data_IF_488827259050
#
_entry.id   IF_488827259050
#
_cell.length_a   1.000
_cell.length_b   1.000
_cell.length_c   1.000
_cell.angle_alpha   90.00
_cell.angle_beta   90.00
_cell.angle_gamma   90.00
#
_symmetry.space_group_name_H-M   'P 1'
#
loop_
_entity.id
_entity.type
_entity.pdbx_description
1 polymer ?
#
# COMPACT_ATOMS: atom_id res chain seq x y z
N UNK A 1 0.49 -6.74 -3.84
CA UNK A 1 -0.06 -5.66 -2.87
C UNK A 1 -0.33 -4.60 -4.89
N UNK A 2 0.80 -4.27 -5.24
CA UNK A 2 0.72 -3.11 -6.29
C UNK A 2 0.07 -3.45 -7.59
N UNK A 3 0.08 -4.81 -8.02
CA UNK A 3 -1.16 -5.33 -8.93
C UNK A 3 -2.02 -5.55 -8.40
N UNK A 4 -2.76 -5.83 -7.31
CA UNK A 4 -3.90 -5.30 -7.14
C UNK A 4 -4.56 -4.04 -6.92
N UNK A 5 -3.97 -3.22 -6.83
CA UNK A 5 -4.00 -1.66 -6.17
C UNK A 5 -3.93 -1.28 -8.18
N UNK A 6 -3.79 -1.80 -8.64
CA UNK A 6 -3.36 -0.99 -10.33
C UNK A 6 -5.20 -1.93 -11.27
N UNK A 7 -5.66 -2.34 -10.77
CA UNK A 7 -6.85 -2.68 -11.22
C UNK A 7 -8.38 -1.94 -9.90
N UNK A 8 -7.79 -1.23 -9.22
CA UNK A 8 -8.73 -0.30 -8.82
C UNK A 8 -8.78 0.95 -9.13
N UNK A 9 -9.67 1.95 -9.89
CA UNK A 9 -10.53 3.14 -10.03
C UNK A 9 -10.35 4.21 -8.99
N UNK A 10 -8.97 4.14 -8.85
CA UNK A 10 -9.05 5.30 -7.75
C UNK A 10 -9.57 6.22 -7.12
N UNK A 11 -10.54 7.10 -8.39
CA UNK A 11 -11.49 8.24 -8.70
C UNK A 11 -12.99 7.56 -7.49
N UNK A 12 -13.01 6.48 -8.02
CA UNK A 12 -14.67 6.03 -6.73
C UNK A 12 -14.06 5.00 -6.05
N UNK A 13 -14.91 5.00 -5.01
CA UNK A 13 -14.65 4.17 -4.10
C UNK A 13 -14.64 3.45 -4.03
N UNK A 14 -13.51 2.07 -4.18
CA UNK A 14 -14.11 0.28 -4.19
C UNK A 14 -14.84 -0.22 -3.53
N UNK A 15 -15.98 -0.90 -4.24
CA UNK A 15 -16.76 -1.85 -4.22
C UNK A 15 -16.35 -3.29 -3.24
N UNK A 16 -17.41 -3.72 -2.34
CA UNK A 16 -17.00 -5.15 -1.57
C UNK A 16 -16.38 -6.28 -2.85
N UNK A 17 -15.65 -6.23 -3.71
CA UNK A 17 -15.11 -7.13 -4.77
C UNK A 17 -13.93 -7.68 -4.57
N UNK A 18 -13.57 -8.76 -4.62
CA UNK A 18 -12.84 -9.94 -4.53
C UNK A 18 -11.56 -9.39 -6.19
N UNK A 19 -10.43 -8.85 -5.45
CA UNK A 19 -9.46 -9.02 -6.46
C UNK A 19 -8.46 -10.26 -7.07
N UNK A 20 -8.12 -10.41 -7.81
CA UNK A 20 -7.47 -11.56 -8.05
C UNK A 20 -6.29 -11.18 -8.77
N UNK A 21 -5.31 -11.62 -8.54
CA UNK A 21 -3.93 -12.01 -9.31
C UNK A 21 -3.55 -13.21 -9.40
N UNK A 22 -3.36 -13.48 -10.84
CA UNK A 22 -2.61 -14.54 -11.67
C UNK A 22 -1.15 -14.39 -11.75
N UNK A 23 -0.86 -15.38 -11.83
CA UNK A 23 0.79 -16.01 -11.72
C UNK A 23 1.35 -15.48 -13.18
N UNK A 24 0.05 -15.58 -13.96
CA UNK A 24 1.06 -15.26 -15.45
C UNK A 24 0.87 -13.79 -15.93
N UNK A 25 -0.21 -13.14 -15.36
CA UNK A 25 -0.17 -11.81 -15.09
C UNK A 25 1.11 -11.23 -14.02
N UNK A 26 1.72 -11.50 -12.85
CA UNK A 26 2.32 -11.38 -12.53
C UNK A 26 3.69 -11.65 -12.91
N UNK A 27 4.14 -12.61 -13.94
CA UNK A 27 5.01 -13.29 -14.33
C UNK A 27 5.55 -12.11 -15.45
N UNK A 28 4.59 -11.44 -15.68
CA UNK A 28 4.68 -10.59 -17.48
C UNK A 28 4.87 -8.75 -16.90
N UNK A 29 4.39 -8.88 -15.70
CA UNK A 29 4.39 -7.54 -14.77
C UNK A 29 6.09 -7.72 -14.04
N UNK A 30 6.51 -8.30 -13.82
CA UNK A 30 7.71 -8.56 -12.92
C UNK A 30 8.84 -9.35 -13.80
N UNK A 31 8.53 -9.50 -15.24
CA UNK A 31 9.93 -9.81 -16.06
C UNK A 31 10.46 -11.24 -15.43
N UNK A 32 9.71 -11.92 -14.26
CA UNK A 32 10.27 -13.27 -13.55
C UNK A 32 9.38 -14.63 -14.41
N UNK A 33 10.72 -15.32 -14.20
CA UNK A 33 9.86 -16.84 -15.07
C UNK A 33 8.52 -17.34 -14.42
N UNK A 34 8.13 -17.98 -14.79
CA UNK A 34 6.82 -18.66 -14.31
C UNK A 34 7.29 -19.33 -13.51
N UNK A 35 7.60 -20.06 -13.22
CA UNK A 35 8.27 -20.49 -12.06
C UNK A 35 8.19 -19.74 -10.34
N UNK A 36 9.28 -19.25 -10.58
CA UNK A 36 9.37 -17.76 -9.85
C UNK A 36 8.76 -17.18 -9.28
N UNK A 37 7.36 -17.04 -10.23
CA UNK A 37 6.32 -15.88 -10.35
C UNK A 37 5.34 -16.60 -9.28
N UNK A 38 5.19 -17.87 -9.52
CA UNK A 38 4.52 -19.19 -8.46
C UNK A 38 4.91 -18.91 -7.03
N UNK A 39 6.11 -18.61 -6.82
CA UNK A 39 6.42 -19.29 -5.48
C UNK A 39 6.53 -17.60 -5.02
N UNK A 40 6.80 -16.49 -5.80
CA UNK A 40 6.43 -15.34 -5.56
C UNK A 40 5.26 -14.67 -4.99
N UNK A 41 4.48 -15.09 -5.71
CA UNK A 41 2.66 -14.99 -5.42
C UNK A 41 2.59 -15.85 -4.70
N UNK A 42 2.80 -16.93 -4.43
CA UNK A 42 2.73 -17.52 -3.52
C UNK A 42 3.32 -16.89 -1.72
N UNK A 43 3.93 -16.90 -1.79
CA UNK A 43 4.86 -15.77 -0.60
C UNK A 43 3.96 -14.54 -0.35
N UNK A 44 4.18 -13.99 -1.02
CA UNK A 44 3.43 -12.84 -1.10
C UNK A 44 1.95 -12.76 -0.41
N UNK A 45 1.34 -13.42 -1.00
CA UNK A 45 -0.30 -13.77 -0.50
C UNK A 45 0.17 -13.90 1.34
N UNK A 46 0.50 -14.61 1.52
CA UNK A 46 0.74 -15.13 2.77
C UNK A 46 1.47 -14.13 3.73
N UNK A 47 2.37 -12.97 3.29
CA UNK A 47 3.05 -12.27 4.03
C UNK A 47 1.93 -10.90 4.03
N UNK A 48 1.18 -10.88 2.68
CA UNK A 48 -0.09 -9.36 2.76
C UNK A 48 -1.19 -10.16 3.99
N UNK A 49 -1.63 -10.96 3.67
CA UNK A 49 -2.73 -11.58 4.62
C UNK A 49 -2.47 -11.45 6.21
N UNK A 50 -0.98 -11.27 6.59
CA UNK A 50 -0.33 -10.62 7.87
C UNK A 50 -0.20 -9.11 8.03
N UNK A 51 -0.72 -9.07 6.93
CA UNK A 51 -0.38 -7.15 6.67
C UNK A 51 -1.15 -6.57 7.70
N UNK A 52 -0.61 -5.72 8.71
CA UNK A 52 -1.44 -4.44 9.11
C UNK A 52 -1.06 -3.24 9.06
N UNK A 53 -2.05 -2.53 8.71
CA UNK A 53 -2.17 -1.20 8.37
C UNK A 53 -2.20 -0.14 9.74
N UNK A 54 -1.00 0.70 9.87
CA UNK A 54 -0.29 1.13 11.22
C UNK A 54 -0.98 2.56 11.25
N UNK A 55 -1.69 3.15 12.35
CA UNK A 55 -2.12 4.65 12.14
C UNK A 55 -1.61 5.30 13.32
N UNK A 56 -1.02 6.09 13.33
CA UNK A 56 -0.15 7.21 14.40
C UNK A 56 -1.21 7.75 14.70
N UNK A 57 -1.17 8.69 15.96
CA UNK A 57 -2.25 9.77 16.63
C UNK A 57 -2.84 10.55 15.72
N UNK A 58 -2.06 11.23 14.86
CA UNK A 58 -2.08 12.66 13.87
C UNK A 58 -3.12 11.69 12.66
N UNK A 59 -2.97 10.93 12.05
CA UNK A 59 -3.81 10.04 11.31
C UNK A 59 -5.11 10.03 12.09
N UNK A 60 -4.75 9.05 12.88
CA UNK A 60 -6.19 8.80 14.16
C UNK A 60 -6.55 9.90 14.35
N UNK A 61 -6.56 11.58 14.24
CA UNK A 61 -7.17 12.72 14.68
C UNK A 61 -7.82 12.90 13.36
N UNK A 62 -7.03 12.63 11.78
CA UNK A 62 -8.42 13.04 10.89
C UNK A 62 -9.18 12.12 10.52
N UNK A 63 -9.13 10.67 11.44
CA UNK A 63 -10.08 9.88 10.63
C UNK A 63 -10.77 9.31 12.12
N UNK A 64 -10.63 9.85 12.97
CA UNK A 64 -11.55 9.34 14.60
C UNK A 64 -13.06 9.15 13.63
N UNK A 65 -13.36 10.58 12.97
CA UNK A 65 -15.02 10.17 13.43
C UNK A 65 -15.49 9.44 11.60
N UNK A 66 -14.51 8.87 10.82
CA UNK A 66 -14.77 7.85 9.50
C UNK A 66 -14.47 6.84 10.22
N UNK A 67 -13.44 6.27 11.58
CA UNK A 67 -13.32 5.27 12.02
C UNK A 67 -14.55 4.90 13.76
N UNK A 68 -15.45 5.48 13.31
CA UNK A 68 -16.15 5.25 14.78
C UNK A 68 -15.02 5.41 15.92
N UNK A 69 -14.09 6.13 15.97
CA UNK A 69 -13.70 6.18 17.50
C UNK A 69 -13.85 7.35 18.05
N UNK A 70 -14.39 7.56 19.09
CA UNK A 70 -15.28 8.40 19.98
C UNK A 70 -13.61 9.42 20.39
N UNK A 71 -13.71 10.32 19.37
CA UNK A 71 -12.56 11.43 19.71
C UNK A 71 -13.15 12.30 20.90
N UNK A 72 -13.18 12.10 22.40
CA UNK A 72 -12.74 12.70 23.40
C UNK A 72 -11.53 13.04 23.24
N UNK A 73 -11.51 14.61 23.40
CA UNK A 73 -10.07 14.89 24.17
C UNK A 73 -8.52 14.36 24.63
N UNK A 74 -8.94 13.09 25.41
CA UNK A 74 -8.08 12.46 26.02
C UNK A 74 -8.36 10.91 26.01
N UNK A 75 -8.88 10.38 24.89
CA UNK A 75 -9.01 8.65 24.84
C UNK A 75 -8.63 8.25 23.51
N UNK A 76 -7.91 9.08 22.58
CA UNK A 76 -7.30 8.61 20.75
C UNK A 76 -6.02 7.84 21.25
N UNK A 77 -6.47 6.83 21.16
CA UNK A 77 -4.59 5.77 20.91
C UNK A 77 -3.71 6.33 20.56
N UNK A 78 -2.40 5.84 21.39
CA UNK A 78 -1.31 7.23 19.80
C UNK A 78 -1.19 5.85 19.35
N UNK A 79 -1.22 4.64 18.99
CA UNK A 79 -1.28 3.91 17.66
C UNK A 79 -2.06 2.71 17.45
N UNK A 80 -3.08 2.57 16.46
CA UNK A 80 -4.01 1.61 16.24
C UNK A 80 -3.51 0.79 15.10
N UNK A 81 -4.15 -0.51 15.40
CA UNK A 81 -3.04 -1.55 13.86
C UNK A 81 -4.93 -2.14 13.63
N UNK A 82 -4.49 -1.92 12.55
CA UNK A 82 -5.53 -2.65 11.80
C UNK A 82 -5.16 -3.37 10.48
N UNK A 83 -6.04 -4.43 10.24
CA UNK A 83 -5.81 -5.54 8.96
C UNK A 83 -6.21 -4.89 7.99
N UNK A 84 -5.09 -4.95 7.16
CA UNK A 84 -4.83 -4.57 5.62
C UNK A 84 -6.21 -4.89 4.50
N UNK A 85 -6.17 -6.83 4.65
CA UNK A 85 -7.11 -7.18 3.82
C UNK A 85 -8.43 -8.14 4.94
N UNK A 86 -9.57 -8.11 4.60
CA UNK A 86 -10.40 -9.05 5.20
C UNK A 86 -9.96 -10.48 4.90
N UNK A 87 -9.35 -11.25 3.72
CA UNK A 87 -8.62 -12.25 3.77
C UNK A 87 -7.49 -11.70 2.47
N UNK A 88 -6.71 -12.80 2.14
CA UNK A 88 -5.61 -13.26 1.31
C UNK A 88 -5.44 -14.37 1.01
N UNK A 89 -5.76 -15.33 0.26
CA UNK A 89 -5.70 -16.40 0.03
C UNK A 89 -4.97 -16.91 -1.22
N UNK A 90 -4.03 -17.82 -1.36
CA UNK A 90 -3.94 -18.39 -2.75
C UNK A 90 -4.25 -19.80 -3.20
N UNK A 91 -5.08 -19.99 -3.90
CA UNK A 91 -5.33 -20.97 -4.77
C UNK A 91 -4.57 -21.81 -5.82
N UNK A 92 -3.58 -23.05 -5.34
CA UNK A 92 -2.55 -24.09 -5.75
C UNK A 92 -2.99 -24.68 -7.09
N UNK A 93 -4.07 -24.62 -7.40
CA UNK A 93 -4.74 -25.31 -8.55
C UNK A 93 -5.00 -24.75 -9.98
N UNK A 94 -5.02 -22.82 -9.41
CA UNK A 94 -5.47 -21.50 -10.33
C UNK A 94 -4.07 -21.16 -10.53
N UNK A 95 -3.03 -21.15 -9.84
CA UNK A 95 -2.12 -20.41 -9.78
C UNK A 95 -2.18 -18.56 -9.52
N UNK A 96 -3.57 -18.31 -8.64
CA UNK A 96 -4.21 -17.11 -8.47
C UNK A 96 -4.91 -17.04 -7.20
N UNK A 97 -4.06 -15.84 -6.84
CA UNK A 97 -4.47 -14.94 -5.30
C UNK A 97 -5.34 -13.95 -5.19
N UNK A 98 -6.50 -14.39 -4.56
CA UNK A 98 -7.41 -13.58 -4.36
C UNK A 98 -7.69 -12.47 -3.02
N UNK A 99 -7.81 -11.71 -3.52
CA UNK A 99 -7.78 -10.59 -1.98
C UNK A 99 -9.01 -9.91 -1.66
N UNK A 100 -9.55 -9.55 -0.70
CA UNK A 100 -10.26 -8.83 -0.39
C UNK A 100 -10.19 -7.76 0.73
N UNK A 101 -9.97 -6.50 0.76
CA UNK A 101 -9.36 -5.55 1.40
C UNK A 101 -10.40 -5.16 2.82
N UNK A 102 -10.31 -4.71 3.77
CA UNK A 102 -10.98 -4.09 4.81
C UNK A 102 -11.46 -2.96 3.92
N UNK A 103 -13.12 -2.52 4.96
CA UNK A 103 -13.20 -1.23 4.39
C UNK A 103 -12.61 -0.12 4.76
N UNK A 104 -11.89 -0.09 5.57
CA UNK A 104 -10.31 0.38 6.40
C UNK A 104 -9.74 0.56 5.12
N UNK A 105 -9.17 -0.30 4.70
CA UNK A 105 -8.24 -0.04 3.81
C UNK A 105 -8.29 0.47 2.68
N UNK A 106 -9.84 0.26 1.81
CA UNK A 106 -10.23 0.76 0.81
C UNK A 106 -10.26 2.15 1.00
N UNK A 107 -10.53 3.05 1.68
CA UNK A 107 -10.08 4.59 1.53
C UNK A 107 -8.51 5.16 1.04
N UNK A 108 -8.01 4.38 1.95
CA UNK A 108 -7.06 4.77 1.39
C UNK A 108 -6.21 4.18 0.02
N UNK A 109 -7.11 3.89 -0.89
CA UNK A 109 -7.02 3.23 -2.37
C UNK A 109 -7.65 3.90 -3.01
N UNK A 110 -8.80 4.57 -2.31
CA UNK A 110 -9.76 5.44 -3.59
C UNK A 110 -10.35 6.60 -2.42
N UNK A 111 -11.30 7.76 -3.70
CA UNK A 111 -11.70 8.76 -3.55
C UNK A 111 -10.55 10.16 -3.32
N UNK A 112 -9.38 9.47 -4.57
CA UNK A 112 -8.31 10.54 -4.36
C UNK A 112 -8.75 11.49 -5.25
N UNK A 113 -9.68 12.39 -5.07
CA UNK A 113 -10.18 13.42 -6.11
C UNK A 113 -10.10 14.75 -4.94
N UNK A 114 -9.44 15.79 -4.81
CA UNK A 114 -10.17 17.06 -4.96
C UNK A 114 -10.34 17.53 -3.98
N UNK A 115 -9.51 17.85 -2.77
CA UNK A 115 -9.22 18.76 -1.72
C UNK A 115 -8.13 18.06 -1.01
N UNK A 116 -7.61 16.93 -0.81
CA UNK A 116 -6.46 16.72 -0.02
C UNK A 116 -5.20 16.39 -0.74
N UNK A 117 -4.33 17.27 -1.23
CA UNK A 117 -2.77 16.66 -1.69
C UNK A 117 -1.65 15.41 -1.08
N UNK A 118 -2.67 14.65 -0.24
CA UNK A 118 -1.87 13.82 0.77
C UNK A 118 -1.73 12.55 0.33
N UNK A 119 -1.32 12.29 -1.39
CA UNK A 119 -1.44 11.18 -2.19
C UNK A 119 -0.05 10.89 -3.08
N UNK A 120 0.30 9.68 -3.04
CA UNK A 120 1.90 9.22 -3.52
C UNK A 120 0.70 8.13 -4.60
N UNK A 121 1.10 8.87 -6.06
CA UNK A 121 1.49 8.29 -7.31
C UNK A 121 2.73 7.54 -7.64
N UNK A 122 2.41 6.23 -7.82
CA UNK A 122 3.81 5.40 -8.62
C UNK A 122 3.50 5.04 -9.79
N UNK A 123 4.36 4.66 -10.62
CA UNK A 123 4.44 4.05 -11.95
C UNK A 123 4.54 2.50 -12.03
N UNK A 124 4.10 2.31 -12.25
CA UNK A 124 3.48 0.35 -11.65
C UNK A 124 5.21 -0.42 -11.56
N UNK A 125 4.95 -0.23 -13.44
CA UNK A 125 6.48 -1.06 -14.06
C UNK A 125 7.76 -0.51 -13.23
N UNK A 126 7.85 0.11 -12.58
CA UNK A 126 9.37 1.05 -11.86
C UNK A 126 9.03 0.10 -10.07
N UNK A 127 7.51 0.14 -9.74
CA UNK A 127 7.87 -0.64 -8.46
C UNK A 127 7.99 -2.23 -8.21
N UNK A 128 7.57 -2.87 -9.65
CA UNK A 128 7.43 -4.42 -9.49
C UNK A 128 8.93 -4.47 -9.90
N UNK A 129 9.65 -3.88 -10.59
CA UNK A 129 11.13 -4.50 -10.91
C UNK A 129 12.00 -4.29 -9.71
N UNK A 130 11.75 -3.38 -8.81
CA UNK A 130 12.57 -3.06 -7.81
C UNK A 130 12.82 -4.58 -6.57
N UNK A 131 13.91 -4.76 -6.53
CA UNK A 131 14.06 -6.15 -6.06
C UNK A 131 14.50 -5.92 -4.80
N UNK A 132 14.60 -4.74 -3.92
CA UNK A 132 15.10 -4.32 -2.76
C UNK A 132 14.20 -3.78 -2.13
N UNK A 133 13.50 -3.88 -0.82
CA UNK A 133 13.04 -3.22 0.35
C UNK A 133 13.42 -1.48 -0.01
N UNK A 134 14.80 -1.30 0.26
CA UNK A 134 15.81 -0.45 0.27
C UNK A 134 15.48 0.73 -0.72
N UNK A 135 15.71 -0.02 -2.24
CA UNK A 135 14.77 0.89 -3.19
C UNK A 135 13.29 0.81 -3.57
N UNK A 136 12.83 -0.05 -3.51
CA UNK A 136 11.23 0.23 -3.18
C UNK A 136 10.91 1.79 -2.42
N UNK A 137 11.62 1.44 -1.05
CA UNK A 137 10.91 2.47 -0.50
C UNK A 137 11.73 3.88 -0.54
N UNK A 138 12.76 3.96 -0.72
CA UNK A 138 13.46 5.13 -1.77
C UNK A 138 12.78 6.04 -2.79
N UNK A 139 12.38 5.20 -3.59
CA UNK A 139 11.06 5.28 -4.55
C UNK A 139 9.96 6.01 -3.66
N UNK A 140 9.29 5.03 -3.48
CA UNK A 140 8.43 5.64 -2.61
C UNK A 140 8.70 6.71 -2.24
N UNK A 141 9.47 7.76 -1.30
CA UNK A 141 9.46 8.98 -1.05
C UNK A 141 10.37 9.81 -2.09
N UNK A 142 10.97 9.33 -3.11
CA UNK A 142 10.71 10.00 -4.35
C UNK A 142 9.23 10.48 -4.98
N UNK A 143 8.47 9.68 -4.76
CA UNK A 143 7.49 9.65 -5.62
C UNK A 143 6.23 10.39 -4.48
N UNK A 144 6.50 10.38 -3.35
CA UNK A 144 5.99 11.57 -2.23
C UNK A 144 5.94 13.06 -2.92
N UNK A 145 7.15 13.21 -2.61
CA UNK A 145 7.64 14.37 -3.12
C UNK A 145 7.35 15.29 -4.28
N UNK A 146 7.53 13.68 -5.09
CA UNK A 146 7.20 14.34 -6.85
C UNK A 146 5.47 14.74 -6.90
N UNK A 147 4.34 13.72 -6.04
CA UNK A 147 3.63 13.91 -6.14
C UNK A 147 3.09 15.34 -4.99
N UNK A 148 3.88 15.70 -4.55
CA UNK A 148 3.52 17.50 -3.92
C UNK A 148 3.82 18.09 -4.50
N UNK A 149 5.17 18.41 -5.31
CA UNK A 149 5.31 18.91 -6.25
C UNK A 149 5.97 18.32 -7.72
N UNK A 150 4.58 18.70 -8.43
CA UNK A 150 5.25 17.38 -9.53
C UNK A 150 6.45 18.26 -10.36
N UNK A 151 6.56 19.99 -10.42
CA UNK A 151 7.27 20.64 -11.60
C UNK A 151 8.77 20.70 -10.66
N UNK A 152 9.02 20.05 -9.63
CA UNK A 152 10.55 19.79 -8.78
C UNK A 152 10.66 18.61 -9.10
N UNK A 153 12.09 18.81 -9.80
CA UNK A 153 13.21 17.24 -9.96
C UNK A 153 14.02 17.36 -8.63
N UNK A 154 13.65 17.71 -7.72
CA UNK A 154 14.71 17.42 -5.99
C UNK A 154 13.93 17.94 -5.08
N UNK A 155 14.46 17.46 -4.13
CA UNK A 155 13.96 18.05 -2.64
C UNK A 155 15.23 17.68 -1.67
N UNK A 156 14.81 18.63 -0.61
CA UNK A 156 15.65 18.65 0.73
C UNK A 156 15.23 17.49 1.89
N UNK A 157 15.64 17.25 2.19
CA UNK A 157 15.21 15.67 3.74
C UNK A 157 16.67 15.52 4.38
N UNK A 158 16.68 15.67 5.46
CA UNK A 158 17.43 15.55 6.44
C UNK A 158 17.42 14.08 6.78
N UNK A 159 18.70 13.62 6.91
CA UNK A 159 19.11 12.37 7.00
C UNK A 159 18.51 11.36 7.92
N UNK A 160 18.17 12.12 8.94
CA UNK A 160 16.83 11.19 10.29
C UNK A 160 15.48 10.87 9.46
N UNK A 161 14.85 12.38 8.95
CA UNK A 161 13.54 11.85 8.50
C UNK A 161 13.70 10.96 7.12
N UNK A 162 14.81 10.89 6.23
CA UNK A 162 15.10 10.16 5.67
C UNK A 162 14.64 8.69 6.11
N UNK A 163 15.55 8.18 6.77
CA UNK A 163 15.94 7.22 7.65
C UNK A 163 14.28 7.07 8.16
N UNK A 164 13.81 7.58 9.02
CA UNK A 164 11.86 7.75 9.21
C UNK A 164 11.17 7.14 8.15
N UNK A 165 11.22 8.13 6.94
CA UNK A 165 10.47 7.32 5.79
C UNK A 165 11.02 6.46 4.89
N UNK A 166 12.15 5.75 5.41
CA UNK A 166 12.61 4.48 4.40
C UNK A 166 12.54 3.48 5.56
N UNK A 167 11.93 3.45 6.80
CA UNK A 167 11.34 2.66 7.78
C UNK A 167 12.99 1.90 8.59
N UNK A 168 14.21 2.61 7.98
CA UNK A 168 15.67 1.80 8.47
C UNK A 168 16.10 1.99 9.92
N UNK A 169 16.81 1.12 10.35
CA UNK A 169 17.01 1.25 12.03
C UNK A 169 16.45 1.17 12.85
N UNK A 170 15.08 1.29 12.52
CA UNK A 170 13.59 0.84 13.83
C UNK A 170 14.49 -0.38 14.36
N UNK A 171 15.04 -0.36 15.67
CA UNK A 171 15.40 -1.41 16.48
C UNK A 171 14.18 -1.89 17.54
#
# INVERSE_FOLDING_TARGET
LFLALCQIDTKEMLDDDILEVDADFFSKATSLDKYASYAALKEGAKVLSSTTLVLNRDDLKNLADELGILSSKNKIPDRLDLNLTEFCAYYDHLATVRIKFTNTAKRYFSKLIGSENRYTTQVLKSVVLLNSVNSTNLYQVIRKYYSQHSSKKSFDISVDDLKDEMGLYTI
#
